data_IF_250193740399
#
_entry.id   IF_250193740399
#
_cell.length_a   1.000
_cell.length_b   1.000
_cell.length_c   1.000
_cell.angle_alpha   90.00
_cell.angle_beta   90.00
_cell.angle_gamma   90.00
#
_symmetry.space_group_name_H-M   'P 1'
#
loop_
_entity.id
_entity.type
_entity.pdbx_description
1 polymer ?
#
# COMPACT_ATOMS: atom_id res chain seq x y z
N UNK A 1 -41.68 -58.25 -67.77
CA UNK A 1 -40.86 -58.67 -68.76
C UNK A 1 -41.12 -59.01 -70.03
N UNK A 2 -40.37 -58.64 -71.11
CA UNK A 2 -38.71 -58.32 -71.42
C UNK A 2 -39.12 -57.34 -72.22
N UNK A 3 -38.07 -56.05 -71.60
CA UNK A 3 -38.31 -54.60 -72.53
C UNK A 3 -36.93 -54.09 -71.66
N UNK A 4 -36.42 -54.56 -70.73
CA UNK A 4 -35.29 -54.07 -69.87
C UNK A 4 -33.88 -54.39 -70.43
N UNK A 5 -33.98 -54.65 -71.46
CA UNK A 5 -32.37 -55.15 -71.99
C UNK A 5 -31.74 -54.65 -73.10
N UNK A 6 -32.73 -53.74 -74.24
CA UNK A 6 -32.34 -53.08 -75.53
C UNK A 6 -31.69 -52.06 -75.30
N UNK A 7 -32.29 -50.97 -74.41
CA UNK A 7 -31.20 -49.40 -74.13
C UNK A 7 -29.60 -49.57 -73.83
N UNK A 8 -28.74 -51.31 -73.62
CA UNK A 8 -27.69 -51.65 -73.48
C UNK A 8 -26.55 -51.55 -74.32
N UNK A 9 -27.14 -51.65 -75.80
CA UNK A 9 -26.43 -51.43 -76.49
C UNK A 9 -26.18 -50.44 -77.43
N UNK A 10 -27.04 -49.25 -77.19
CA UNK A 10 -26.78 -47.89 -78.22
C UNK A 10 -25.44 -47.09 -77.06
N UNK A 11 -25.06 -47.57 -75.88
CA UNK A 11 -23.95 -47.25 -74.74
C UNK A 11 -22.56 -47.34 -75.23
N UNK A 12 -22.80 -48.34 -76.56
CA UNK A 12 -21.06 -48.66 -76.39
C UNK A 12 -20.72 -48.33 -77.55
N UNK A 13 -21.13 -47.84 -78.54
CA UNK A 13 -21.05 -46.79 -80.41
C UNK A 13 -20.50 -45.56 -79.58
N UNK A 14 -20.47 -44.85 -78.96
CA UNK A 14 -20.55 -43.41 -78.58
C UNK A 14 -19.37 -42.99 -77.21
N UNK A 15 -18.96 -44.19 -77.22
CA UNK A 15 -17.99 -44.28 -76.41
C UNK A 15 -15.83 -44.45 -76.95
N UNK A 16 -15.85 -44.88 -78.28
CA UNK A 16 -14.99 -45.34 -79.01
C UNK A 16 -14.19 -44.20 -79.99
N UNK A 17 -15.36 -43.58 -80.46
CA UNK A 17 -14.59 -41.94 -81.22
C UNK A 17 -14.23 -41.00 -80.41
N UNK A 18 -13.38 -41.52 -78.86
CA UNK A 18 -12.89 -40.08 -78.40
C UNK A 18 -11.33 -40.33 -78.11
N UNK A 19 -10.90 -41.47 -78.77
CA UNK A 19 -9.35 -41.98 -78.79
C UNK A 19 -8.27 -41.41 -80.04
N UNK A 20 -8.65 -41.37 -80.88
CA UNK A 20 -8.21 -41.37 -82.42
C UNK A 20 -8.56 -40.24 -83.21
N UNK A 21 -8.27 -39.04 -83.18
CA UNK A 21 -7.80 -38.06 -84.15
C UNK A 21 -6.78 -36.95 -82.78
N UNK A 22 -5.98 -37.94 -82.48
CA UNK A 22 -4.50 -37.09 -82.80
C UNK A 22 -4.40 -36.18 -84.09
N UNK A 23 -3.55 -34.72 -84.07
CA UNK A 23 -2.87 -34.38 -84.46
C UNK A 23 -2.87 -32.70 -84.46
N UNK A 24 -2.17 -32.37 -84.01
CA UNK A 24 -1.26 -30.46 -83.86
C UNK A 24 -2.48 -29.89 -82.94
N UNK A 25 -2.79 -29.47 -81.62
CA UNK A 25 -2.92 -28.96 -80.96
C UNK A 25 -1.46 -28.43 -80.37
N UNK A 26 -0.56 -28.10 -80.79
CA UNK A 26 1.00 -27.67 -80.32
C UNK A 26 0.71 -27.15 -78.95
N UNK A 27 1.12 -28.37 -77.82
CA UNK A 27 1.03 -27.82 -76.40
C UNK A 27 2.81 -27.47 -76.44
N UNK A 28 3.52 -26.23 -76.55
CA UNK A 28 3.77 -25.58 -76.16
C UNK A 28 3.76 -25.86 -74.61
N UNK A 29 4.66 -26.46 -74.22
CA UNK A 29 5.21 -26.64 -72.81
C UNK A 29 6.48 -25.54 -72.90
N UNK A 30 5.71 -24.52 -73.03
CA UNK A 30 6.63 -23.34 -72.55
C UNK A 30 7.54 -24.45 -71.16
N UNK A 31 8.36 -24.17 -71.46
CA UNK A 31 9.29 -24.81 -70.45
C UNK A 31 9.62 -23.35 -69.42
N UNK A 32 8.45 -22.91 -68.86
CA UNK A 32 8.36 -21.96 -68.13
C UNK A 32 9.60 -22.00 -67.05
N UNK A 33 10.58 -21.77 -67.61
CA UNK A 33 12.39 -21.87 -66.47
C UNK A 33 11.79 -20.90 -65.49
N UNK A 34 11.80 -21.39 -64.19
CA UNK A 34 10.90 -21.32 -63.06
C UNK A 34 11.25 -19.86 -62.85
N UNK A 35 10.97 -19.06 -62.61
CA UNK A 35 11.30 -17.89 -62.57
C UNK A 35 11.43 -17.58 -61.19
N UNK A 36 13.18 -17.32 -60.63
CA UNK A 36 13.78 -17.39 -60.21
C UNK A 36 13.29 -16.54 -58.58
N UNK A 37 12.08 -16.97 -57.52
CA UNK A 37 11.61 -16.54 -57.33
C UNK A 37 12.56 -15.44 -56.20
N UNK A 38 11.80 -14.23 -56.56
CA UNK A 38 12.57 -12.77 -55.81
C UNK A 38 12.19 -11.24 -56.00
N UNK A 39 12.89 -10.47 -55.52
CA UNK A 39 12.57 -9.03 -55.55
C UNK A 39 12.72 -8.41 -57.41
N UNK A 40 11.53 -8.24 -57.85
CA UNK A 40 11.97 -7.22 -58.96
C UNK A 40 11.29 -5.72 -58.89
N UNK A 41 12.05 -5.13 -59.32
CA UNK A 41 11.87 -3.55 -60.25
C UNK A 41 11.42 -3.40 -61.42
N UNK A 42 10.01 -2.84 -61.58
CA UNK A 42 9.48 -2.82 -63.12
C UNK A 42 9.06 -1.60 -62.70
N UNK A 43 9.23 -1.06 -63.18
CA UNK A 43 8.88 1.07 -63.43
C UNK A 43 8.94 1.68 -62.44
N UNK A 44 10.36 1.32 -61.86
CA UNK A 44 10.55 2.11 -60.15
C UNK A 44 9.47 1.45 -59.07
N UNK A 45 8.29 0.15 -59.74
CA UNK A 45 7.68 -0.14 -58.47
C UNK A 45 8.52 -1.41 -58.33
N UNK A 46 8.84 -1.31 -56.66
CA UNK A 46 9.40 -2.93 -56.62
C UNK A 46 8.16 -3.94 -56.62
N UNK A 47 8.32 -5.16 -56.87
CA UNK A 47 7.21 -6.58 -56.54
C UNK A 47 8.27 -7.68 -56.34
N UNK A 48 7.77 -8.79 -55.48
CA UNK A 48 7.75 -10.04 -55.05
C UNK A 48 7.77 -11.14 -56.29
N UNK A 49 8.14 -11.73 -57.21
CA UNK A 49 8.06 -12.79 -58.04
C UNK A 49 7.98 -13.87 -57.69
N UNK A 50 6.83 -14.54 -57.64
CA UNK A 50 6.57 -16.32 -56.69
C UNK A 50 7.13 -17.03 -57.59
N UNK A 51 7.24 -18.30 -57.26
CA UNK A 51 8.15 -19.35 -58.26
C UNK A 51 7.38 -19.97 -59.17
N UNK A 52 5.75 -19.51 -59.23
CA UNK A 52 5.04 -19.60 -60.53
C UNK A 52 5.17 -18.46 -61.44
N UNK A 53 6.04 -17.19 -61.20
CA UNK A 53 6.04 -16.30 -61.68
C UNK A 53 5.03 -15.05 -61.52
N UNK A 54 4.20 -15.23 -60.51
CA UNK A 54 3.32 -14.39 -60.28
C UNK A 54 3.54 -13.02 -59.10
N UNK A 55 2.43 -12.07 -58.78
CA UNK A 55 3.20 -11.08 -58.19
C UNK A 55 2.82 -11.27 -57.15
N UNK A 56 3.51 -11.68 -55.89
CA UNK A 56 3.17 -11.39 -54.54
C UNK A 56 2.10 -10.36 -53.75
N UNK A 57 1.07 -11.07 -53.01
CA UNK A 57 0.39 -9.80 -52.73
C UNK A 57 0.16 -10.36 -51.22
N UNK A 58 0.18 -9.02 -50.29
CA UNK A 58 -0.31 -9.01 -49.13
C UNK A 58 1.01 -9.26 -48.16
N UNK A 59 0.45 -10.07 -46.76
CA UNK A 59 2.25 -10.29 -45.87
C UNK A 59 2.91 -11.20 -46.97
N UNK A 60 4.75 -11.07 -46.51
CA UNK A 60 5.64 -12.15 -46.60
C UNK A 60 6.42 -11.85 -46.32
N UNK A 61 7.05 -13.48 -45.62
CA UNK A 61 8.09 -13.07 -44.84
C UNK A 61 9.35 -14.08 -45.44
N UNK A 62 10.45 -13.90 -45.62
CA UNK A 62 11.36 -14.30 -45.89
C UNK A 62 12.96 -13.88 -44.98
N UNK A 63 13.42 -15.05 -44.76
CA UNK A 63 14.46 -15.26 -43.28
C UNK A 63 14.43 -14.44 -42.48
N UNK A 64 12.58 -14.27 -41.71
CA UNK A 64 12.49 -13.66 -40.60
C UNK A 64 12.07 -12.42 -40.52
N UNK A 65 12.31 -11.79 -42.02
CA UNK A 65 11.61 -10.31 -42.23
C UNK A 65 10.45 -10.36 -42.41
N UNK A 66 9.36 -9.34 -42.59
CA UNK A 66 7.97 -9.15 -43.06
C UNK A 66 7.70 -8.05 -43.83
N UNK A 67 7.19 -8.58 -45.00
CA UNK A 67 7.11 -7.37 -46.54
C UNK A 67 5.51 -6.77 -46.16
N UNK A 68 5.32 -6.42 -46.63
CA UNK A 68 3.89 -6.30 -47.09
C UNK A 68 3.91 -5.56 -48.64
N UNK A 69 3.24 -6.40 -49.49
CA UNK A 69 2.19 -5.81 -50.99
C UNK A 69 0.80 -5.20 -51.00
N UNK A 70 1.10 -4.28 -51.61
CA UNK A 70 -0.47 -4.20 -52.38
C UNK A 70 -1.30 -5.27 -52.61
N UNK A 71 -2.46 -5.65 -52.21
CA UNK A 71 -3.60 -7.05 -52.12
C UNK A 71 -3.96 -6.35 -53.94
N UNK A 72 -4.08 -5.43 -54.15
CA UNK A 72 -5.09 -5.18 -55.73
C UNK A 72 -3.37 -5.02 -56.64
N UNK A 73 -2.43 -4.81 -56.37
CA UNK A 73 -1.47 -4.17 -57.16
C UNK A 73 -0.01 -5.32 -57.33
N UNK A 74 -0.06 -6.04 -56.30
CA UNK A 74 1.25 -6.22 -55.68
C UNK A 74 2.40 -5.63 -55.98
N UNK A 75 2.26 -4.18 -55.54
CA UNK A 75 3.17 -3.01 -55.39
C UNK A 75 3.87 -3.08 -54.09
N UNK A 76 5.29 -3.75 -53.92
CA UNK A 76 5.52 -3.77 -51.95
C UNK A 76 5.35 -2.28 -51.44
N UNK A 77 4.73 -2.44 -50.48
CA UNK A 77 5.18 -1.01 -49.20
C UNK A 77 5.82 -0.39 -48.68
N UNK A 78 6.58 0.74 -48.55
CA UNK A 78 7.67 1.37 -47.88
C UNK A 78 7.00 2.81 -47.64
N UNK A 79 7.77 2.94 -46.40
CA UNK A 79 7.72 4.09 -45.59
C UNK A 79 6.39 3.64 -44.73
N UNK A 80 5.66 4.83 -44.69
CA UNK A 80 4.84 5.37 -43.41
C UNK A 80 3.26 4.48 -43.79
N UNK A 81 2.48 3.52 -42.94
CA UNK A 81 1.80 3.39 -43.38
C UNK A 81 0.27 3.03 -42.46
N UNK A 82 -0.82 3.67 -43.20
CA UNK A 82 -1.59 3.66 -42.12
C UNK A 82 -3.12 3.67 -42.91
N UNK A 83 -3.84 2.63 -41.87
CA UNK A 83 -5.27 2.46 -42.14
C UNK A 83 -6.43 3.35 -42.75
N UNK A 84 -7.51 3.54 -43.39
CA UNK A 84 -8.56 4.51 -43.54
C UNK A 84 -9.20 4.74 -42.21
N UNK A 85 -9.07 4.42 -41.30
CA UNK A 85 -9.18 5.03 -39.69
C UNK A 85 -7.80 5.71 -38.62
N UNK A 86 -6.83 5.47 -39.52
CA UNK A 86 -5.31 5.91 -38.80
C UNK A 86 -5.22 5.35 -37.61
N UNK A 87 -5.50 4.58 -37.18
CA UNK A 87 -5.51 3.90 -36.13
C UNK A 87 -4.58 2.46 -35.83
N UNK A 88 -3.80 2.21 -37.24
CA UNK A 88 -2.90 1.06 -37.24
C UNK A 88 -2.38 1.69 -38.00
N UNK A 89 -1.03 2.04 -37.56
CA UNK A 89 0.26 3.08 -38.56
C UNK A 89 1.05 1.82 -38.27
N UNK A 90 2.27 1.56 -39.08
CA UNK A 90 3.43 0.66 -39.52
C UNK A 90 4.12 1.35 -40.42
N UNK A 91 5.36 1.02 -40.15
CA UNK A 91 6.26 1.67 -41.11
C UNK A 91 7.19 0.38 -41.93
N UNK A 92 7.72 0.71 -42.99
CA UNK A 92 8.48 -0.13 -43.95
C UNK A 92 9.69 0.34 -44.19
N UNK A 93 10.97 0.23 -44.07
CA UNK A 93 11.98 0.66 -44.32
C UNK A 93 11.96 1.04 -45.97
N UNK A 94 12.37 2.43 -45.85
CA UNK A 94 12.37 2.65 -47.38
C UNK A 94 13.51 1.95 -48.11
N UNK A 95 14.83 1.55 -48.06
CA UNK A 95 15.63 0.93 -48.94
C UNK A 95 14.92 -0.66 -49.06
N UNK A 96 14.98 -1.28 -48.00
CA UNK A 96 14.63 -2.70 -48.30
C UNK A 96 12.94 -2.95 -48.30
N UNK A 97 11.86 -2.11 -47.51
CA UNK A 97 10.62 -2.28 -47.65
C UNK A 97 10.42 -3.11 -46.06
N UNK A 98 11.59 -3.22 -45.39
CA UNK A 98 11.30 -4.45 -44.08
C UNK A 98 10.42 -3.23 -42.57
N UNK A 99 9.16 -4.33 -42.70
CA UNK A 99 8.64 -3.68 -41.61
C UNK A 99 9.20 -3.47 -40.02
N UNK A 100 8.99 -2.74 -39.83
CA UNK A 100 9.52 -2.19 -38.54
C UNK A 100 8.81 -2.77 -36.92
N UNK A 101 10.09 -3.37 -36.72
CA UNK A 101 9.39 -3.59 -34.86
C UNK A 101 10.63 -3.66 -33.87
N UNK A 102 10.31 -3.67 -32.81
CA UNK A 102 10.88 -2.68 -31.43
C UNK A 102 11.18 -1.10 -31.69
N UNK A 103 12.06 -0.91 -31.12
CA UNK A 103 12.96 -0.24 -30.94
C UNK A 103 13.05 0.79 -32.45
N UNK A 104 12.61 2.03 -32.97
CA UNK A 104 13.25 2.69 -34.04
C UNK A 104 13.64 4.26 -34.01
N UNK A 105 14.91 4.38 -34.01
CA UNK A 105 15.57 5.56 -34.04
C UNK A 105 15.93 6.03 -35.36
N UNK A 106 15.35 7.51 -35.42
CA UNK A 106 15.02 8.18 -36.81
C UNK A 106 15.43 9.60 -36.42
N UNK A 107 16.69 10.24 -36.95
CA UNK A 107 17.47 11.27 -35.88
C UNK A 107 17.14 11.47 -34.38
N UNK A 108 16.28 12.43 -34.27
CA UNK A 108 16.04 12.79 -32.61
C UNK A 108 15.12 11.76 -32.00
N UNK A 109 13.96 11.29 -32.80
CA UNK A 109 13.07 10.86 -32.34
C UNK A 109 13.15 9.31 -32.79
N UNK A 110 12.39 8.84 -31.18
CA UNK A 110 12.36 7.31 -30.96
C UNK A 110 11.21 6.59 -30.94
N UNK A 111 10.76 5.62 -31.73
CA UNK A 111 9.00 5.25 -31.95
C UNK A 111 9.89 3.81 -31.37
N UNK A 112 7.88 3.24 -30.95
CA UNK A 112 8.28 1.68 -30.66
C UNK A 112 7.05 0.88 -31.58
N UNK A 113 7.41 -0.22 -32.43
CA UNK A 113 7.01 -0.99 -33.27
C UNK A 113 6.48 -2.23 -32.40
N UNK A 114 5.11 -2.64 -32.39
CA UNK A 114 4.81 -4.03 -31.23
C UNK A 114 5.69 -5.17 -32.26
N UNK A 115 6.47 -5.95 -31.51
CA UNK A 115 7.16 -7.16 -32.40
C UNK A 115 6.06 -8.25 -32.88
N UNK A 116 5.16 -8.28 -32.71
CA UNK A 116 4.17 -8.87 -32.54
C UNK A 116 3.45 -8.79 -34.21
N UNK A 117 2.78 -8.09 -34.52
CA UNK A 117 2.33 -6.90 -36.05
C UNK A 117 2.91 -6.15 -36.35
N UNK A 118 4.24 -5.29 -36.07
CA UNK A 118 4.54 -4.03 -36.31
C UNK A 118 3.70 -2.77 -35.88
N UNK A 119 2.65 -2.36 -35.71
CA UNK A 119 1.94 -1.56 -35.15
C UNK A 119 2.74 -0.67 -34.24
N UNK A 120 2.48 0.69 -34.49
CA UNK A 120 3.54 1.86 -34.15
C UNK A 120 2.58 1.65 -32.30
N UNK A 121 3.42 1.96 -31.38
CA UNK A 121 2.68 2.11 -30.52
C UNK A 121 2.70 3.59 -29.58
N UNK A 122 1.24 4.06 -29.28
CA UNK A 122 1.36 5.53 -28.40
C UNK A 122 0.67 4.77 -27.43
N UNK A 123 0.63 5.79 -26.14
CA UNK A 123 0.62 5.63 -24.96
C UNK A 123 1.83 5.18 -23.90
N UNK A 124 1.45 4.69 -23.07
CA UNK A 124 1.98 3.57 -22.08
C UNK A 124 2.82 2.69 -23.02
N UNK A 125 3.81 1.79 -22.43
CA UNK A 125 4.20 0.72 -22.77
C UNK A 125 5.24 0.40 -21.70
N UNK A 126 4.70 -1.36 -21.39
CA UNK A 126 5.86 -1.69 -20.38
C UNK A 126 6.74 -2.52 -21.06
N UNK A 127 8.08 -2.95 -21.03
CA UNK A 127 8.89 -3.69 -21.60
C UNK A 127 10.11 -4.14 -20.19
N UNK A 128 9.44 -5.84 -20.01
CA UNK A 128 10.95 -6.17 -18.70
C UNK A 128 10.37 -5.33 -17.67
N UNK A 129 8.99 -4.93 -17.04
CA UNK A 129 9.04 -4.06 -16.05
C UNK A 129 9.59 -2.91 -15.86
N UNK A 130 10.03 -2.54 -17.35
CA UNK A 130 10.03 -0.97 -17.29
C UNK A 130 9.44 0.10 -18.33
N UNK A 131 8.80 0.93 -17.42
CA UNK A 131 7.42 1.69 -18.32
C UNK A 131 8.16 2.93 -19.17
N UNK A 132 7.20 3.08 -20.32
CA UNK A 132 8.05 3.57 -20.99
C UNK A 132 7.02 4.44 -21.60
N UNK A 133 6.68 6.01 -22.24
CA UNK A 133 5.48 6.56 -22.95
C UNK A 133 5.82 7.22 -24.31
N UNK A 134 4.95 7.33 -24.61
CA UNK A 134 4.78 7.47 -26.71
C UNK A 134 3.84 8.52 -26.73
N UNK A 135 4.45 9.38 -27.06
CA UNK A 135 3.03 10.50 -27.63
C UNK A 135 1.37 10.68 -28.36
N UNK A 136 0.87 10.09 -27.95
CA UNK A 136 -0.44 9.90 -28.66
C UNK A 136 -1.23 10.25 -29.92
N UNK A 137 -0.53 11.91 -30.66
CA UNK A 137 0.08 12.40 -31.75
C UNK A 137 0.30 11.08 -32.74
N UNK A 138 2.34 11.40 -32.31
CA UNK A 138 3.44 10.98 -33.55
C UNK A 138 3.47 9.24 -33.14
N UNK A 139 3.65 9.30 -31.92
CA UNK A 139 3.96 7.96 -31.06
C UNK A 139 5.75 8.10 -30.86
N UNK A 140 6.04 9.69 -30.48
CA UNK A 140 7.69 9.72 -30.03
C UNK A 140 8.02 9.37 -28.98
N UNK A 141 8.51 8.94 -28.78
CA UNK A 141 8.98 8.17 -26.98
C UNK A 141 9.61 9.65 -26.53
N UNK A 142 8.81 9.91 -25.02
CA UNK A 142 8.96 10.68 -23.95
C UNK A 142 10.30 10.99 -23.48
N UNK A 143 10.91 11.74 -23.05
CA UNK A 143 12.27 12.08 -22.37
C UNK A 143 12.01 12.99 -21.89
N UNK A 144 13.07 13.42 -20.56
CA UNK A 144 13.04 14.71 -19.26
C UNK A 144 11.34 14.42 -18.76
N UNK A 145 11.82 15.80 -18.00
CA UNK A 145 10.26 15.87 -17.32
C UNK A 145 9.30 16.32 -18.27
N UNK A 146 7.75 15.48 -17.50
CA UNK A 146 6.62 16.13 -17.76
C UNK A 146 5.63 16.27 -16.78
N UNK A 147 5.08 17.12 -17.70
CA UNK A 147 3.87 17.73 -16.22
C UNK A 147 2.00 17.13 -16.98
N UNK A 148 1.63 16.49 -16.34
CA UNK A 148 0.46 16.51 -16.33
C UNK A 148 -0.81 17.72 -16.25
N UNK A 149 -1.53 17.44 -16.69
CA UNK A 149 -2.85 18.67 -16.47
C UNK A 149 -3.57 18.55 -14.90
N UNK A 150 -2.98 17.63 -14.39
CA UNK A 150 -3.09 17.46 -12.88
C UNK A 150 -1.61 18.41 -12.06
N UNK A 151 -0.98 18.71 -12.73
CA UNK A 151 0.55 18.94 -12.38
C UNK A 151 1.09 17.94 -11.32
N UNK A 152 0.86 17.31 -12.06
CA UNK A 152 1.80 16.17 -11.47
C UNK A 152 3.20 15.78 -12.23
N UNK A 153 4.06 15.86 -12.14
CA UNK A 153 5.78 15.71 -12.76
C UNK A 153 6.00 14.33 -12.50
N UNK A 154 6.09 13.90 -13.90
CA UNK A 154 7.51 12.32 -13.99
C UNK A 154 8.45 12.60 -14.79
N UNK A 155 9.44 11.97 -14.60
CA UNK A 155 10.41 11.73 -15.61
C UNK A 155 11.12 10.93 -16.20
N UNK A 156 11.18 10.91 -17.32
CA UNK A 156 11.87 9.64 -18.07
C UNK A 156 13.51 10.11 -18.65
N UNK A 157 13.96 9.07 -17.98
CA UNK A 157 15.41 9.25 -18.79
C UNK A 157 15.56 9.26 -20.41
N UNK A 158 16.92 9.51 -20.71
CA UNK A 158 17.59 9.71 -22.08
C UNK A 158 17.33 8.66 -22.71
N UNK A 159 17.01 7.24 -22.04
CA UNK A 159 17.02 6.34 -22.91
C UNK A 159 15.26 5.69 -22.60
N UNK A 160 14.18 6.73 -22.58
CA UNK A 160 12.80 6.77 -22.09
C UNK A 160 12.69 6.21 -21.13
N UNK A 161 12.97 5.03 -20.51
CA UNK A 161 12.53 4.53 -19.02
C UNK A 161 11.90 5.50 -18.06
N UNK A 162 11.08 5.90 -17.87
CA UNK A 162 9.87 6.61 -16.43
C UNK A 162 11.00 6.04 -15.44
N UNK A 163 11.22 6.92 -14.46
CA UNK A 163 11.74 6.72 -13.38
C UNK A 163 11.06 6.90 -12.17
N UNK A 164 11.21 5.71 -11.22
CA UNK A 164 10.40 5.72 -9.73
C UNK A 164 11.33 5.28 -9.05
N UNK A 165 11.04 5.73 -7.92
CA UNK A 165 11.79 4.87 -6.69
C UNK A 165 12.65 6.30 -6.41
N UNK A 166 13.81 5.94 -5.52
CA UNK A 166 14.49 6.97 -5.37
C UNK A 166 15.74 7.51 -6.34
N UNK A 167 16.07 8.72 -6.42
CA UNK A 167 16.62 9.09 -8.00
C UNK A 167 17.56 10.19 -7.34
N UNK A 168 18.81 10.22 -7.70
CA UNK A 168 19.73 11.91 -7.29
C UNK A 168 20.52 12.17 -8.58
N UNK A 169 20.19 13.16 -9.08
CA UNK A 169 20.77 13.71 -10.17
C UNK A 169 22.19 14.15 -9.64
N UNK A 170 22.74 14.63 -11.35
CA UNK A 170 24.03 14.85 -10.97
C UNK A 170 24.60 16.31 -10.52
N UNK A 171 23.51 16.58 -10.20
CA UNK A 171 23.91 17.76 -8.88
C UNK A 171 23.90 17.35 -7.54
N UNK A 172 23.61 16.39 -7.36
CA UNK A 172 23.27 15.67 -6.05
C UNK A 172 21.54 15.94 -5.43
N UNK A 173 20.88 16.20 -6.43
CA UNK A 173 19.30 16.50 -5.62
C UNK A 173 18.66 14.95 -5.51
N UNK A 174 18.53 14.80 -5.05
CA UNK A 174 17.53 13.31 -4.50
C UNK A 174 16.05 13.85 -4.50
N UNK A 175 15.47 13.07 -5.24
CA UNK A 175 13.83 13.17 -4.98
C UNK A 175 13.03 11.43 -4.67
N UNK A 176 12.47 11.44 -5.19
CA UNK A 176 11.26 10.23 -4.77
C UNK A 176 10.08 10.02 -5.41
N UNK A 177 10.05 9.38 -7.01
CA UNK A 177 8.78 9.27 -7.50
C UNK A 177 7.95 7.40 -6.93
N UNK A 178 6.71 7.66 -7.14
CA UNK A 178 6.05 6.76 -6.76
C UNK A 178 6.35 5.67 -7.44
N UNK A 179 6.26 4.36 -6.94
CA UNK A 179 6.64 3.32 -7.88
C UNK A 179 5.91 2.39 -8.60
N UNK A 180 4.21 2.65 -8.54
CA UNK A 180 3.50 2.12 -9.25
C UNK A 180 3.16 3.36 -10.38
N UNK A 181 2.90 4.37 -10.25
CA UNK A 181 2.82 5.70 -11.47
C UNK A 181 4.19 6.80 -11.41
N UNK A 182 5.40 6.54 -11.10
CA UNK A 182 6.44 7.74 -11.37
C UNK A 182 5.80 8.70 -11.50
N UNK A 183 5.36 8.88 -10.42
CA UNK A 183 4.65 10.45 -10.48
C UNK A 183 5.46 10.73 -8.83
N UNK A 184 6.01 12.09 -8.99
CA UNK A 184 7.29 12.35 -8.26
C UNK A 184 6.42 13.04 -6.77
N UNK A 185 6.95 12.57 -5.70
CA UNK A 185 6.68 13.38 -4.73
C UNK A 185 6.50 14.67 -4.10
N UNK A 186 6.18 15.59 -3.78
CA UNK A 186 6.34 16.61 -2.85
C UNK A 186 5.30 16.81 -1.45
N UNK A 187 6.01 17.54 -0.32
CA UNK A 187 5.09 18.21 0.80
C UNK A 187 6.37 16.67 1.74
N UNK A 188 5.69 16.34 2.76
CA UNK A 188 5.84 15.46 3.94
C UNK A 188 5.47 13.40 2.92
N UNK A 189 6.25 12.94 2.92
CA UNK A 189 6.28 11.32 2.88
C UNK A 189 6.80 10.65 3.72
N UNK A 190 6.34 9.02 4.39
CA UNK A 190 6.60 8.12 4.88
C UNK A 190 7.39 7.38 3.61
N UNK A 191 8.13 7.32 3.35
CA UNK A 191 9.10 6.14 2.89
C UNK A 191 10.07 4.90 3.39
N UNK A 192 9.49 3.54 3.46
CA UNK A 192 10.18 2.46 4.38
C UNK A 192 10.43 2.91 5.56
N UNK A 193 9.32 3.24 6.00
CA UNK A 193 9.11 3.97 7.44
C UNK A 193 9.69 4.79 8.44
N UNK A 194 10.31 5.78 7.18
CA UNK A 194 11.14 6.78 7.55
C UNK A 194 10.34 7.90 7.22
N UNK A 195 10.13 9.35 7.45
CA UNK A 195 9.29 10.97 7.42
C UNK A 195 10.32 11.31 6.22
N UNK A 196 10.54 11.88 5.59
CA UNK A 196 10.96 12.61 4.45
C UNK A 196 9.99 14.12 3.60
N UNK A 197 10.77 15.12 4.13
CA UNK A 197 9.96 16.36 3.20
C UNK A 197 10.88 16.43 1.82
N UNK A 198 9.89 16.74 1.23
CA UNK A 198 10.31 16.66 -0.66
C UNK A 198 9.70 18.53 -1.11
N UNK A 199 10.81 19.20 -1.16
CA UNK A 199 10.03 20.57 -1.60
C UNK A 199 9.02 21.03 -2.83
N UNK A 200 7.98 21.45 -2.54
CA UNK A 200 6.82 21.71 -2.98
C UNK A 200 6.77 22.20 -4.68
N UNK A 201 8.01 23.06 -4.50
CA UNK A 201 8.00 23.34 -5.99
C UNK A 201 9.01 22.03 -6.93
N UNK A 202 10.13 21.64 -6.32
CA UNK A 202 11.04 20.99 -7.03
C UNK A 202 10.92 19.50 -6.76
N UNK A 203 10.35 18.97 -5.65
CA UNK A 203 10.52 17.96 -5.09
C UNK A 203 11.58 17.53 -4.73
N UNK A 204 12.87 18.58 -4.49
CA UNK A 204 13.65 17.82 -3.82
C UNK A 204 13.77 17.45 -2.61
N UNK A 205 14.85 16.58 -2.02
CA UNK A 205 14.64 16.17 -0.18
C UNK A 205 15.31 17.30 -0.05
N UNK A 206 14.31 17.66 1.40
CA UNK A 206 15.37 18.44 2.40
C UNK A 206 16.40 17.77 3.14
N UNK A 207 17.42 18.28 3.10
CA UNK A 207 18.22 17.24 4.27
C UNK A 207 19.23 18.69 4.91
N UNK A 208 18.95 19.69 5.76
CA UNK A 208 19.67 20.36 6.24
C UNK A 208 19.30 20.84 7.94
N UNK A 209 18.98 19.82 8.35
CA UNK A 209 18.77 20.02 9.68
C UNK A 209 17.36 20.57 9.77
N UNK A 210 17.41 21.64 11.11
CA UNK A 210 16.28 21.79 11.13
C UNK A 210 15.47 22.75 9.90
N UNK A 211 14.14 22.60 10.06
CA UNK A 211 13.33 22.91 8.71
C UNK A 211 11.75 23.34 9.03
N UNK A 212 11.21 24.09 8.79
CA UNK A 212 9.61 23.97 8.82
C UNK A 212 8.56 23.51 7.92
N UNK A 213 7.65 22.68 7.95
CA UNK A 213 6.64 22.58 7.01
C UNK A 213 5.36 22.86 7.86
N UNK A 214 5.10 24.11 6.35
CA UNK A 214 3.62 25.23 7.87
C UNK A 214 4.57 25.65 9.16
N UNK A 215 3.45 25.26 9.71
CA UNK A 215 3.81 25.65 11.50
C UNK A 215 4.41 25.28 12.03
N UNK A 216 4.87 23.64 11.92
CA UNK A 216 5.45 22.84 12.26
C UNK A 216 7.17 22.86 12.12
N UNK A 217 7.34 22.38 13.34
CA UNK A 217 9.15 23.00 12.91
C UNK A 217 10.11 20.76 13.33
N UNK A 218 10.60 20.71 12.46
CA UNK A 218 11.16 19.63 12.29
C UNK A 218 12.89 19.36 12.39
N UNK A 219 13.38 18.46 12.39
CA UNK A 219 15.22 18.09 12.00
C UNK A 219 14.68 17.34 11.06
N UNK A 220 15.88 17.27 10.27
CA UNK A 220 15.77 16.43 8.95
C UNK A 220 17.72 16.17 8.88
N UNK A 221 17.85 14.92 9.08
CA UNK A 221 19.22 14.74 8.93
C UNK A 221 20.01 15.26 7.81
N UNK A 222 20.96 15.94 7.95
CA UNK A 222 21.75 16.44 6.65
C UNK A 222 22.46 15.51 5.94
N UNK A 223 22.77 14.15 6.52
CA UNK A 223 23.09 13.25 5.41
C UNK A 223 22.19 12.88 4.42
N UNK A 224 21.33 12.17 5.46
CA UNK A 224 20.27 11.59 4.67
C UNK A 224 18.93 11.62 4.26
N UNK A 225 18.02 13.27 5.08
CA UNK A 225 17.02 13.45 4.63
C UNK A 225 15.95 12.91 5.63
N UNK A 226 16.67 11.84 6.23
CA UNK A 226 15.41 11.41 7.92
C UNK A 226 14.93 12.53 8.66
N UNK A 227 13.62 13.06 8.77
CA UNK A 227 12.82 13.32 10.02
C UNK A 227 13.31 12.62 11.06
N UNK A 228 14.36 13.51 12.08
CA UNK A 228 14.19 12.86 13.72
C UNK A 228 12.61 12.71 14.43
N UNK A 229 12.68 11.81 15.11
CA UNK A 229 12.04 11.13 16.38
C UNK A 229 12.59 11.03 17.08
N UNK A 230 11.77 11.30 18.40
CA UNK A 230 12.65 11.40 19.36
C UNK A 230 13.51 11.88 20.04
N UNK A 231 14.57 12.19 20.79
CA UNK A 231 15.54 12.62 21.67
C UNK A 231 16.82 13.03 20.04
N UNK A 232 17.06 14.50 19.90
CA UNK A 232 18.61 15.04 19.58
C UNK A 232 19.03 15.57 20.41
N UNK A 233 20.35 15.54 20.40
CA UNK A 233 21.06 16.20 21.21
C UNK A 233 22.06 17.18 20.03
N UNK A 234 22.48 18.60 20.25
CA UNK A 234 22.84 19.43 19.42
C UNK A 234 23.51 20.93 20.02
N UNK A 235 24.69 20.90 19.28
CA UNK A 235 25.63 22.33 20.32
C UNK A 235 25.01 22.39 21.60
N UNK A 236 24.86 21.17 22.79
CA UNK A 236 24.69 21.11 24.23
C UNK A 236 23.28 21.89 24.57
N UNK A 237 22.24 21.38 23.76
CA UNK A 237 21.32 21.31 23.95
C UNK A 237 20.06 20.41 23.39
N UNK A 238 19.07 20.32 24.21
CA UNK A 238 18.67 19.14 23.83
C UNK A 238 17.00 19.14 23.41
N UNK A 239 16.45 18.55 21.96
CA UNK A 239 15.42 18.87 21.63
C UNK A 239 14.41 17.32 21.54
N UNK A 240 12.97 17.27 21.91
CA UNK A 240 12.30 15.84 21.75
C UNK A 240 11.46 16.19 19.82
N UNK A 241 11.24 15.11 19.25
CA UNK A 241 10.70 15.36 18.14
C UNK A 241 9.85 14.24 18.88
N UNK A 242 8.25 14.22 18.41
CA UNK A 242 7.54 13.26 18.47
C UNK A 242 7.37 12.06 17.34
N UNK A 243 6.54 10.79 17.57
CA UNK A 243 6.79 10.04 16.16
C UNK A 243 6.31 10.22 14.78
N UNK A 244 5.99 11.76 14.90
CA UNK A 244 5.19 12.14 13.45
C UNK A 244 6.53 13.44 13.19
N UNK A 245 7.60 13.16 13.63
CA UNK A 245 8.72 13.91 13.52
C UNK A 245 8.61 15.41 13.96
N UNK A 246 7.42 15.79 14.62
CA UNK A 246 7.48 17.18 14.77
C UNK A 246 8.17 17.46 16.21
N UNK A 247 8.60 18.56 16.25
CA UNK A 247 9.95 19.32 17.27
C UNK A 247 8.65 19.99 18.59
N UNK A 248 8.78 19.47 19.56
CA UNK A 248 8.10 20.16 20.92
C UNK A 248 8.36 21.55 21.07
N UNK A 249 7.70 22.58 21.37
CA UNK A 249 8.27 24.29 21.55
C UNK A 249 7.38 24.81 22.55
N UNK A 250 7.07 25.24 23.48
CA UNK A 250 6.17 26.01 24.13
C UNK A 250 5.57 25.23 24.95
N UNK A 251 6.21 23.73 25.55
CA UNK A 251 4.83 22.55 25.85
C UNK A 251 5.80 22.23 27.02
N UNK A 252 5.28 21.41 27.96
CA UNK A 252 5.68 20.25 29.03
C UNK A 252 5.20 18.98 28.46
N UNK A 253 5.94 18.06 28.40
CA UNK A 253 5.88 16.77 28.27
C UNK A 253 6.90 15.63 29.13
N UNK A 254 6.09 14.32 29.49
CA UNK A 254 6.78 13.64 30.05
C UNK A 254 7.55 12.53 29.42
N UNK A 255 8.79 12.43 29.37
CA UNK A 255 9.08 11.40 28.52
C UNK A 255 10.09 10.55 29.33
N UNK A 256 10.38 9.20 29.59
CA UNK A 256 10.81 8.22 29.42
C UNK A 256 10.84 8.48 31.40
N UNK A 257 9.68 9.20 32.00
CA UNK A 257 9.40 9.24 33.29
C UNK A 257 9.74 10.52 33.89
N UNK A 258 10.35 11.09 33.61
CA UNK A 258 10.93 12.24 33.64
C UNK A 258 10.03 13.76 33.07
N UNK A 259 9.83 14.54 33.94
CA UNK A 259 9.42 15.76 32.69
C UNK A 259 10.10 17.00 32.05
N UNK A 260 9.99 17.45 30.90
CA UNK A 260 10.77 18.48 30.22
C UNK A 260 9.79 19.24 29.95
N UNK A 261 10.17 20.22 30.26
CA UNK A 261 9.35 22.22 29.65
C UNK A 261 10.43 22.16 28.26
N UNK A 262 9.62 22.75 27.11
CA UNK A 262 10.76 22.98 25.84
C UNK A 262 10.02 24.34 25.47
N UNK A 263 10.65 25.19 25.42
CA UNK A 263 11.01 26.07 25.28
C UNK A 263 10.82 27.22 23.49
N UNK A 264 10.35 28.24 23.18
CA UNK A 264 9.77 28.69 22.34
C UNK A 264 10.81 27.97 20.83
N UNK A 265 12.27 27.62 21.34
CA UNK A 265 13.55 27.22 20.20
C UNK A 265 13.19 25.86 20.33
N UNK A 266 12.39 24.93 21.03
CA UNK A 266 12.43 23.83 21.33
C UNK A 266 13.78 23.18 22.56
N UNK A 267 14.00 23.93 23.20
CA UNK A 267 15.33 23.55 23.74
C UNK A 267 14.79 22.66 25.29
N UNK A 268 14.86 21.83 25.76
CA UNK A 268 14.75 20.73 26.34
C UNK A 268 15.00 20.99 27.75
N UNK A 269 14.49 21.36 28.82
CA UNK A 269 15.12 21.62 30.49
C UNK A 269 14.08 20.63 31.03
N UNK A 270 15.15 19.60 31.80
CA UNK A 270 14.40 18.71 32.92
C UNK A 270 13.71 19.30 34.27
N UNK A 271 12.44 19.40 34.42
CA UNK A 271 11.93 20.05 36.03
C UNK A 271 12.40 19.08 37.03
N UNK A 272 13.20 18.95 37.86
CA UNK A 272 13.03 18.66 39.03
C UNK A 272 12.16 18.97 39.87
N UNK A 273 11.44 17.58 40.06
CA UNK A 273 10.78 17.57 40.98
C UNK A 273 11.22 17.62 42.18
N UNK A 274 10.77 19.33 42.71
CA UNK A 274 10.81 19.54 44.31
C UNK A 274 10.14 18.39 45.23
N UNK A 275 11.13 17.92 45.57
CA UNK A 275 10.61 16.70 46.71
C UNK A 275 10.24 17.29 47.65
N UNK A 276 8.79 17.25 47.60
CA UNK A 276 7.79 17.90 49.18
C UNK A 276 7.36 16.19 49.11
N UNK A 277 7.96 15.67 49.96
CA UNK A 277 6.98 14.47 51.19
C UNK A 277 6.17 13.76 50.28
N UNK A 278 6.62 12.44 49.52
CA UNK A 278 5.84 11.41 49.12
C UNK A 278 5.81 10.47 49.82
N UNK A 279 4.81 10.43 50.83
CA UNK A 279 3.72 9.72 51.53
C UNK A 279 2.23 9.71 51.42
N UNK A 280 2.11 9.91 50.49
CA UNK A 280 0.16 10.41 49.83
C UNK A 280 0.62 10.04 48.32
N UNK A 281 -0.68 8.90 48.35
CA UNK A 281 -0.25 8.05 47.00
C UNK A 281 -1.78 8.52 46.79
N UNK A 282 -2.41 9.66 47.34
CA UNK A 282 -3.61 10.30 46.59
C UNK A 282 -2.81 11.85 45.93
N UNK A 283 -1.59 11.83 45.28
CA UNK A 283 -1.55 12.66 43.97
C UNK A 283 -1.23 12.40 42.91
N UNK A 284 -1.65 13.19 41.95
CA UNK A 284 -1.42 12.89 40.16
C UNK A 284 -0.26 13.70 40.00
N UNK A 285 -0.32 12.68 38.47
CA UNK A 285 1.01 13.98 37.73
C UNK A 285 -0.17 13.72 36.01
N UNK A 286 0.13 14.58 34.93
CA UNK A 286 -0.09 14.97 34.04
C UNK A 286 1.00 13.78 32.79
N UNK A 287 0.32 13.15 32.12
CA UNK A 287 0.79 12.38 30.94
C UNK A 287 0.02 12.64 29.50
N UNK A 288 1.05 13.17 28.78
CA UNK A 288 0.61 13.30 27.17
C UNK A 288 0.45 11.75 26.32
N UNK A 289 -0.65 11.60 25.99
CA UNK A 289 -1.09 10.48 25.05
C UNK A 289 -0.93 10.61 24.05
N UNK A 290 0.34 10.37 23.30
CA UNK A 290 0.28 10.12 21.52
C UNK A 290 -1.13 10.32 20.88
N UNK A 291 -1.40 8.90 20.67
CA UNK A 291 -2.24 8.39 20.25
C UNK A 291 -3.65 8.96 20.30
N UNK A 292 -3.77 9.59 21.45
CA UNK A 292 -5.39 10.59 21.33
C UNK A 292 -4.80 12.43 21.09
N UNK A 293 -3.42 12.21 21.12
CA UNK A 293 -3.27 13.76 21.19
C UNK A 293 -3.91 14.62 22.17
N UNK A 294 -3.53 14.22 23.43
CA UNK A 294 -3.95 15.14 24.58
C UNK A 294 -3.28 14.30 25.61
N UNK A 295 -3.13 15.20 27.10
CA UNK A 295 -3.32 14.73 28.23
C UNK A 295 -4.08 14.50 29.30
N UNK A 296 -3.64 13.30 29.81
CA UNK A 296 -4.30 12.84 30.98
C UNK A 296 -3.74 12.84 32.39
N UNK A 297 -4.86 12.80 33.59
CA UNK A 297 -4.29 12.72 34.59
C UNK A 297 -3.93 11.45 35.19
N UNK A 298 -3.07 11.42 35.79
CA UNK A 298 -2.52 9.72 36.59
C UNK A 298 -2.01 9.98 37.94
N UNK A 299 -2.53 8.86 38.61
CA UNK A 299 -2.24 8.57 39.89
C UNK A 299 -0.76 8.16 39.80
N UNK A 300 -0.07 8.57 41.19
CA UNK A 300 1.32 8.58 41.13
C UNK A 300 1.83 7.27 41.44
N UNK A 301 0.92 6.65 42.07
CA UNK A 301 1.11 4.92 42.54
C UNK A 301 1.51 3.69 41.40
N UNK A 302 1.22 4.00 39.73
CA UNK A 302 1.91 4.21 38.84
C UNK A 302 3.60 3.52 39.02
N UNK A 303 4.07 4.91 39.90
CA UNK A 303 5.75 4.61 40.05
C UNK A 303 5.63 4.10 40.98
N UNK A 304 5.44 3.52 41.55
CA UNK A 304 5.60 2.19 43.30
C UNK A 304 5.50 0.88 42.32
N UNK A 305 4.09 0.46 41.23
CA UNK A 305 4.25 -0.37 40.80
C UNK A 305 4.93 -0.99 40.22
N UNK A 306 6.17 -1.88 39.99
CA UNK A 306 7.33 -2.56 39.78
C UNK A 306 6.96 -3.22 38.06
N UNK A 307 8.07 -2.52 37.55
CA UNK A 307 7.57 -2.97 35.97
C UNK A 307 6.20 -2.56 35.35
N UNK A 308 5.65 -1.97 35.54
CA UNK A 308 4.25 -0.99 34.65
C UNK A 308 4.67 0.31 34.56
N UNK A 309 5.38 1.14 35.64
CA UNK A 309 6.15 2.05 34.81
C UNK A 309 7.06 2.26 33.57
N UNK A 310 8.29 1.45 33.84
CA UNK A 310 9.14 1.24 32.75
C UNK A 310 8.61 0.50 31.98
N UNK A 311 7.43 -0.22 31.92
CA UNK A 311 7.34 -1.03 31.12
C UNK A 311 7.54 -2.41 30.83
N UNK A 312 8.03 -3.22 31.11
CA UNK A 312 8.51 -4.47 31.29
C UNK A 312 7.57 -5.65 31.82
N UNK A 313 6.07 -5.44 32.86
CA UNK A 313 5.48 -5.97 32.49
C UNK A 313 4.26 -5.76 31.46
N UNK A 314 4.40 -6.48 30.76
CA UNK A 314 3.13 -6.77 29.61
C UNK A 314 1.94 -6.34 30.11
N UNK A 315 0.69 -5.85 28.77
CA UNK A 315 -0.27 -5.48 29.08
C UNK A 315 -1.03 -7.00 29.50
N UNK A 316 -0.51 -8.45 29.25
CA UNK A 316 -0.68 -9.57 30.18
C UNK A 316 -0.72 -9.68 31.34
N UNK A 317 0.40 -9.52 32.08
CA UNK A 317 0.64 -9.69 33.43
C UNK A 317 -0.33 -8.33 34.16
N UNK A 318 -0.18 -7.66 33.55
CA UNK A 318 -0.66 -6.06 34.23
C UNK A 318 -2.62 -6.66 34.21
N UNK A 319 -3.16 -7.31 32.86
CA UNK A 319 -4.53 -7.76 33.20
C UNK A 319 -4.69 -8.99 34.22
N UNK A 320 -4.02 -9.82 34.10
CA UNK A 320 -3.92 -11.02 34.75
C UNK A 320 -3.85 -10.54 36.56
N UNK A 321 -2.83 -9.32 36.66
CA UNK A 321 -3.00 -8.70 38.16
C UNK A 321 -4.66 -7.96 38.88
N UNK A 322 -4.95 -7.72 37.42
CA UNK A 322 -6.21 -7.03 37.98
C UNK A 322 -7.76 -8.04 37.80
N UNK A 323 -7.42 -9.02 37.05
CA UNK A 323 -8.02 -10.04 37.03
C UNK A 323 -8.02 -10.53 38.45
N UNK A 324 -7.03 -11.18 39.38
CA UNK A 324 -7.69 -11.78 40.10
C UNK A 324 -8.08 -11.06 41.56
N UNK A 325 -7.26 -9.39 41.46
CA UNK A 325 -7.46 -9.16 42.47
C UNK A 325 -8.84 -8.56 42.16
N UNK A 326 -9.39 -8.03 41.91
CA UNK A 326 -11.10 -7.49 41.35
C UNK A 326 -12.44 -8.55 41.19
N UNK A 327 -11.90 -9.53 40.45
CA UNK A 327 -12.56 -10.75 40.28
C UNK A 327 -12.50 -12.39 40.51
N UNK A 328 -11.23 -12.48 41.61
CA UNK A 328 -10.70 -13.89 41.61
C UNK A 328 -12.14 -14.95 41.85
N UNK A 329 -12.74 -14.41 42.79
CA UNK A 329 -13.84 -15.77 43.28
C UNK A 329 -14.96 -15.34 41.57
N UNK A 330 -14.76 -14.50 40.93
CA UNK A 330 -15.78 -14.68 39.56
C UNK A 330 -15.98 -15.89 38.74
N UNK A 331 -14.38 -16.44 39.00
CA UNK A 331 -14.17 -17.43 37.98
C UNK A 331 -14.05 -17.16 36.49
N UNK A 332 -13.47 -17.72 35.79
CA UNK A 332 -12.99 -17.33 34.29
C UNK A 332 -13.79 -15.79 33.33
N UNK A 333 -14.99 -16.85 33.36
CA UNK A 333 -15.57 -15.22 32.88
C UNK A 333 -16.00 -14.02 33.41
N UNK A 334 -16.18 -13.99 34.87
CA UNK A 334 -16.09 -13.09 35.52
C UNK A 334 -14.51 -12.34 35.28
N UNK A 335 -13.58 -12.73 35.44
CA UNK A 335 -12.28 -12.11 35.68
C UNK A 335 -12.09 -11.58 34.01
N UNK A 336 -12.80 -12.36 32.99
CA UNK A 336 -13.02 -11.83 31.47
C UNK A 336 -13.70 -10.65 31.24
N UNK A 337 -14.81 -10.49 31.99
CA UNK A 337 -15.44 -9.43 31.99
C UNK A 337 -14.86 -7.85 32.12
N UNK A 338 -14.07 -8.24 33.37
CA UNK A 338 -13.05 -7.16 34.20
C UNK A 338 -12.03 -6.87 33.23
N UNK A 339 -11.41 -8.09 32.69
CA UNK A 339 -10.49 -7.60 32.05
C UNK A 339 -10.97 -6.77 30.31
N UNK A 340 -11.93 -7.26 29.91
CA UNK A 340 -12.50 -6.48 28.84
C UNK A 340 -12.87 -5.28 29.46
N UNK A 341 -13.22 -4.88 30.27
CA UNK A 341 -13.75 -3.03 30.61
C UNK A 341 -12.64 -2.26 30.60
N UNK A 342 -11.32 -2.95 30.76
CA UNK A 342 -9.58 -2.02 31.13
C UNK A 342 -9.63 -1.87 29.34
N UNK A 343 -9.75 -3.07 28.45
CA UNK A 343 -9.33 -2.98 27.10
C UNK A 343 -10.79 -2.32 26.47
N UNK A 344 -11.75 -2.25 26.89
CA UNK A 344 -13.21 -1.37 26.11
C UNK A 344 -12.35 0.10 26.10
N UNK A 345 -11.92 0.61 27.10
CA UNK A 345 -11.76 2.11 27.67
C UNK A 345 -10.18 2.51 27.23
N UNK A 346 -9.54 1.65 26.42
CA UNK A 346 -8.48 2.28 25.21
C UNK A 346 -8.86 2.09 24.21
N UNK A 347 -10.44 1.91 23.65
CA UNK A 347 -10.75 2.23 22.51
C UNK A 347 -11.87 4.02 22.14
N UNK A 348 -12.31 4.22 23.81
CA UNK A 348 -12.73 5.16 23.75
C UNK A 348 -12.03 6.77 24.16
N UNK A 349 -12.20 7.68 23.19
CA UNK A 349 -11.28 9.04 23.01
C UNK A 349 -11.32 9.58 24.91
N UNK A 350 -12.15 9.26 25.66
CA UNK A 350 -12.28 10.30 27.13
C UNK A 350 -11.28 9.14 27.76
N UNK A 351 -10.72 8.27 27.85
CA UNK A 351 -9.36 7.19 28.33
C UNK A 351 -8.39 7.53 27.88
N UNK A 352 -7.01 7.15 28.43
CA UNK A 352 -5.91 6.20 28.41
C UNK A 352 -5.97 5.61 27.26
N UNK A 353 -5.18 5.62 25.91
CA UNK A 353 -4.86 4.48 24.90
C UNK A 353 -4.26 3.50 25.17
N UNK A 354 -3.76 3.04 26.27
CA UNK A 354 -3.05 2.11 26.99
C UNK A 354 -3.83 1.69 28.01
N UNK A 355 -3.80 0.04 28.52
CA UNK A 355 -4.32 -0.48 29.61
C UNK A 355 -3.73 -0.16 30.79
N UNK A 356 -2.17 -0.02 30.86
CA UNK A 356 -1.33 0.98 32.38
C UNK A 356 -1.89 2.35 32.61
N UNK A 357 -2.58 2.71 31.34
CA UNK A 357 -2.85 4.32 31.86
C UNK A 357 -4.23 4.58 32.47
N UNK A 358 -5.41 3.43 31.58
CA UNK A 358 -6.24 3.44 31.97
C UNK A 358 -6.32 2.92 33.46
N UNK A 359 -5.96 1.95 34.17
CA UNK A 359 -5.57 1.14 35.18
C UNK A 359 -5.19 2.47 36.33
N UNK A 360 -4.22 3.85 36.38
CA UNK A 360 -4.10 4.61 36.76
C UNK A 360 -4.39 5.92 36.59
N UNK A 361 -5.36 5.88 35.97
CA UNK A 361 -6.45 7.02 35.25
C UNK A 361 -6.32 8.09 36.90
N UNK A 362 -6.18 9.19 36.65
CA UNK A 362 -6.43 10.05 38.03
C UNK A 362 -7.85 10.60 37.80
N UNK A 363 -8.36 10.08 38.54
CA UNK A 363 -9.92 10.68 38.94
C UNK A 363 -10.24 11.34 40.40
N UNK A 364 -11.77 11.69 40.65
CA UNK A 364 -11.77 11.93 42.17
C UNK A 364 -12.10 10.71 42.89
N UNK A 365 -13.28 9.77 42.03
CA UNK A 365 -13.14 8.19 42.55
C UNK A 365 -11.94 7.20 41.31
N UNK A 366 -11.27 6.65 41.87
CA UNK A 366 -10.72 5.97 40.93
C UNK A 366 -10.93 4.17 41.28
N UNK A 367 -11.67 4.44 39.43
CA UNK A 367 -12.42 3.00 39.29
C UNK A 367 -11.56 2.00 40.48
N UNK A 368 -10.68 1.78 40.10
CA UNK A 368 -9.86 0.57 40.66
C UNK A 368 -9.13 0.68 41.50
N UNK A 369 -9.81 0.14 42.99
CA UNK A 369 -9.51 -0.36 44.09
C UNK A 369 -8.26 -0.48 44.55
N UNK A 370 -7.84 -1.70 43.72
CA UNK A 370 -6.69 -2.83 43.50
C UNK A 370 -5.74 -2.11 43.55
N UNK A 371 -5.20 -0.73 42.74
CA UNK A 371 -4.58 0.21 42.94
C UNK A 371 -4.01 0.88 44.08
N UNK A 372 -4.80 1.49 44.83
CA UNK A 372 -5.19 1.99 45.88
C UNK A 372 -4.96 1.33 47.04
N UNK A 373 -5.03 -0.24 47.37
CA UNK A 373 -5.28 -1.09 48.43
C UNK A 373 -4.05 -1.64 48.53
N UNK A 374 -2.72 -1.79 47.66
CA UNK A 374 -2.17 -2.48 47.06
C UNK A 374 -2.06 -3.92 46.86
N UNK A 375 -4.20 -4.43 46.21
CA UNK A 375 -3.67 -5.79 45.53
C UNK A 375 -2.81 -5.60 44.76
N UNK A 376 -3.16 -4.54 43.90
CA UNK A 376 -2.54 -4.70 42.51
C UNK A 376 -0.93 -5.18 42.39
N UNK A 377 -0.09 -4.52 43.30
CA UNK A 377 1.19 -4.79 43.84
C UNK A 377 1.78 -6.25 44.28
N UNK A 378 0.72 -6.97 45.29
CA UNK A 378 0.96 -8.51 45.67
C UNK A 378 0.98 -8.89 44.41
N UNK A 379 -0.07 -9.25 43.43
CA UNK A 379 -0.06 -9.81 42.42
C UNK A 379 1.34 -9.46 41.37
N UNK A 380 1.56 -8.19 41.05
CA UNK A 380 2.80 -8.07 40.26
C UNK A 380 3.94 -8.37 41.05
N UNK A 381 4.04 -8.56 42.40
CA UNK A 381 5.15 -9.33 42.75
C UNK A 381 4.73 -10.64 42.95
N UNK A 382 4.16 -11.26 42.20
CA UNK A 382 3.67 -12.97 42.01
C UNK A 382 2.81 -13.47 43.17
N UNK A 383 2.28 -12.86 44.09
CA UNK A 383 1.66 -13.27 45.00
C UNK A 383 0.21 -13.40 44.55
N UNK A 384 -0.38 -14.66 43.33
CA UNK A 384 -1.31 -14.85 42.96
C UNK A 384 -2.46 -16.08 44.19
N UNK A 385 -3.52 -15.95 44.19
CA UNK A 385 -4.25 -17.06 44.60
C UNK A 385 -4.52 -18.08 43.42
N UNK A 386 -4.93 -17.55 42.79
CA UNK A 386 -4.88 -18.59 41.25
C UNK A 386 -4.38 -17.96 40.11
N UNK A 387 -3.21 -17.76 39.90
CA UNK A 387 -2.27 -17.94 38.90
C UNK A 387 -2.95 -18.27 37.09
N UNK A 388 -3.42 -19.05 37.26
CA UNK A 388 -3.48 -20.17 36.38
C UNK A 388 -4.69 -19.74 35.65
N UNK A 389 -6.07 -19.52 36.62
CA UNK A 389 -7.06 -19.10 35.88
C UNK A 389 -7.34 -16.90 35.46
N UNK A 390 -6.06 -16.95 36.01
CA UNK A 390 -6.01 -15.09 36.41
C UNK A 390 -5.79 -14.79 35.28
N UNK A 391 -4.51 -15.38 34.49
CA UNK A 391 -3.69 -15.25 32.93
C UNK A 391 -4.49 -15.83 32.43
N UNK A 392 -4.91 -16.97 32.29
CA UNK A 392 -6.14 -17.97 30.92
C UNK A 392 -6.87 -16.60 31.08
N UNK A 393 -8.12 -15.68 31.88
CA UNK A 393 -9.09 -14.63 31.58
C UNK A 393 -8.20 -13.74 30.99
N UNK A 394 -7.32 -13.44 31.57
CA UNK A 394 -6.41 -12.31 30.63
C UNK A 394 -6.22 -12.12 29.35
N UNK A 395 -5.67 -13.77 28.95
CA UNK A 395 -5.80 -14.17 27.62
C UNK A 395 -6.66 -14.14 26.33
N UNK A 396 -7.74 -14.47 27.07
CA UNK A 396 -9.19 -14.85 26.33
C UNK A 396 -9.54 -13.62 26.31
N UNK A 397 -9.69 -12.59 27.57
CA UNK A 397 -9.81 -11.12 26.98
C UNK A 397 -9.25 -10.26 25.60
N UNK A 398 -7.75 -10.47 26.05
CA UNK A 398 -7.05 -10.29 25.13
C UNK A 398 -7.39 -10.53 23.94
N UNK A 399 -7.55 -11.84 23.62
CA UNK A 399 -7.80 -12.33 22.42
C UNK A 399 -9.17 -12.28 21.93
N UNK A 400 -10.06 -11.72 22.28
CA UNK A 400 -11.12 -11.17 22.14
C UNK A 400 -11.13 -10.22 21.44
N UNK A 401 -10.69 -9.37 22.43
CA UNK A 401 -10.49 -7.92 21.92
C UNK A 401 -9.64 -7.68 20.77
N UNK A 402 -8.36 -8.28 20.34
CA UNK A 402 -7.76 -8.37 19.44
C UNK A 402 -8.68 -8.94 18.03
N UNK A 403 -9.36 -10.02 18.53
CA UNK A 403 -10.48 -10.47 17.30
C UNK A 403 -11.52 -8.85 16.63
N UNK A 404 -12.09 -8.51 17.80
CA UNK A 404 -12.66 -7.33 17.18
C UNK A 404 -12.17 -6.33 16.87
N UNK A 405 -10.96 -5.69 17.13
CA UNK A 405 -9.56 -4.51 16.78
C UNK A 405 -9.52 -5.24 15.43
N UNK A 406 -9.28 -6.45 15.35
CA UNK A 406 -8.44 -6.70 13.96
C UNK A 406 -9.96 -6.70 12.71
N UNK A 407 -10.63 -7.36 12.86
CA UNK A 407 -11.97 -7.98 12.18
C UNK A 407 -13.63 -7.91 12.45
N UNK A 408 -13.79 -7.11 13.72
CA UNK A 408 -14.95 -6.88 14.07
C UNK A 408 -15.37 -7.26 14.69
N UNK A 409 -15.04 -8.63 15.02
CA UNK A 409 -15.30 -9.92 15.74
C UNK A 409 -16.01 -9.51 17.16
N UNK A 410 -17.66 -9.66 17.80
CA UNK A 410 -18.54 -9.21 18.20
C UNK A 410 -17.34 -9.83 20.09
N UNK A 411 -17.00 -8.74 21.12
CA UNK A 411 -16.62 -9.61 22.44
C UNK A 411 -18.09 -10.57 22.79
N UNK A 412 -17.51 -11.74 23.88
CA UNK A 412 -18.61 -12.71 24.18
C UNK A 412 -17.53 -13.28 25.07
N UNK A 413 -18.89 -13.04 26.26
CA UNK A 413 -18.17 -13.37 27.86
C UNK A 413 -19.10 -14.49 28.36
N UNK A 414 -18.83 -15.91 28.69
CA UNK A 414 -19.71 -17.19 28.73
C UNK A 414 -20.52 -16.60 29.81
N UNK A 415 -22.10 -16.83 29.72
CA UNK A 415 -22.73 -16.50 31.20
C UNK A 415 -23.24 -15.19 30.86
N UNK A 416 -22.90 -14.25 30.23
CA UNK A 416 -23.04 -12.88 29.77
C UNK A 416 -24.04 -13.19 28.62
N UNK A 417 -25.11 -12.41 28.34
CA UNK A 417 -26.37 -12.29 26.95
C UNK A 417 -25.99 -11.09 26.33
N UNK A 418 -24.88 -9.80 26.56
CA UNK A 418 -24.86 -9.21 25.64
C UNK A 418 -24.07 -10.15 24.63
N UNK A 419 -24.39 -9.35 23.60
CA UNK A 419 -24.23 -9.96 21.77
C UNK A 419 -23.29 -9.51 21.31
N UNK A 420 -22.60 -8.21 21.85
CA UNK A 420 -21.18 -7.84 22.16
C UNK A 420 -20.88 -6.95 23.40
N UNK A 421 -19.53 -7.62 24.27
CA UNK A 421 -19.01 -7.01 25.19
C UNK A 421 -18.37 -5.70 25.12
N UNK A 422 -19.42 -4.73 25.55
CA UNK A 422 -18.57 -3.19 25.18
C UNK A 422 -18.88 -2.32 26.82
N UNK A 423 -19.27 -3.13 27.62
CA UNK A 423 -19.08 -2.46 28.81
C UNK A 423 -18.01 -1.70 29.50
N UNK A 424 -18.22 -0.71 29.80
CA UNK A 424 -16.58 -0.25 30.45
C UNK A 424 -15.87 0.30 31.96
N UNK A 425 -16.82 -0.63 32.67
CA UNK A 425 -16.90 0.16 34.00
C UNK A 425 -17.97 -1.38 34.82
N UNK A 426 -17.35 -1.75 35.73
CA UNK A 426 -17.63 -2.70 36.77
C UNK A 426 -17.61 -2.22 38.11
N UNK A 427 -18.46 -2.90 38.98
CA UNK A 427 -18.92 -2.89 40.27
C UNK A 427 -19.36 -3.92 41.21
N UNK A 428 -19.18 -4.13 42.00
CA UNK A 428 -19.87 -5.27 43.25
C UNK A 428 -21.29 -4.35 42.35
N UNK A 429 -22.61 -5.59 42.18
CA UNK A 429 -24.11 -4.91 42.12
C UNK A 429 -24.47 -4.57 42.95
N UNK A 430 -24.04 -4.67 44.41
CA UNK A 430 -24.08 -3.94 46.07
C UNK A 430 -24.21 -2.89 45.96
N UNK A 431 -22.97 -2.54 45.35
CA UNK A 431 -22.53 -1.19 45.46
C UNK A 431 -22.93 -0.35 43.96
N UNK A 432 -23.32 -0.44 42.93
CA UNK A 432 -24.02 -0.48 41.94
C UNK A 432 -25.46 0.22 41.84
N UNK A 433 -26.38 -0.07 42.72
CA UNK A 433 -27.71 0.45 43.10
C UNK A 433 -27.29 1.17 44.31
N UNK A 434 -26.52 1.85 44.66
CA UNK A 434 -26.18 2.82 45.45
C UNK A 434 -25.93 4.44 44.68
N UNK A 435 -25.34 3.71 43.02
CA UNK A 435 -24.62 4.85 42.42
C UNK A 435 -25.92 5.91 42.15
N UNK A 436 -25.66 6.95 41.79
CA UNK A 436 -26.71 8.22 41.04
C UNK A 436 -26.37 8.32 39.56
N UNK A 437 -27.06 6.93 39.36
CA UNK A 437 -27.21 6.60 37.55
C UNK A 437 -28.36 6.75 37.24
N UNK A 438 -29.04 6.83 36.48
CA UNK A 438 -30.26 6.91 35.43
C UNK A 438 -30.91 5.65 35.20
N UNK A 439 -31.14 5.04 36.37
CA UNK A 439 -31.61 3.07 35.86
C UNK A 439 -32.09 2.84 34.77
N UNK A 440 -32.95 3.93 33.94
CA UNK A 440 -33.87 4.04 33.19
C UNK A 440 -33.02 4.27 31.71
N UNK A 441 -31.78 4.73 31.92
CA UNK A 441 -31.18 4.93 30.57
C UNK A 441 -29.46 4.22 30.30
N UNK A 442 -29.37 4.16 31.16
CA UNK A 442 -27.76 2.84 32.05
C UNK A 442 -27.91 1.74 31.08
N UNK A 443 -26.89 0.92 30.72
CA UNK A 443 -26.80 -0.11 29.85
C UNK A 443 -26.12 -0.82 30.06
N UNK A 444 -26.47 -1.68 31.51
CA UNK A 444 -26.02 -2.89 32.26
C UNK A 444 -26.47 -4.33 32.52
N UNK A 445 -25.52 -5.02 32.85
CA UNK A 445 -25.62 -6.59 32.66
C UNK A 445 -25.02 -7.27 34.06
N UNK A 446 -25.89 -7.53 34.84
CA UNK A 446 -25.00 -8.72 35.98
C UNK A 446 -24.96 -9.81 35.66
N UNK A 447 -23.06 -10.49 36.31
CA UNK A 447 -22.64 -11.58 36.42
C UNK A 447 -22.58 -11.80 36.92
N UNK A 448 -22.74 -12.64 38.36
CA UNK A 448 -22.70 -13.04 39.87
C UNK A 448 -22.95 -12.18 40.89
N UNK A 449 -22.00 -11.26 41.66
CA UNK A 449 -22.41 -10.20 42.26
C UNK A 449 -21.65 -8.74 41.73
N UNK A 450 -21.51 -9.25 40.54
CA UNK A 450 -20.30 -7.90 39.63
C UNK A 450 -21.82 -6.96 38.69
N UNK A 451 -21.43 -6.14 38.39
CA UNK A 451 -22.30 -5.48 37.28
C UNK A 451 -21.69 -4.77 36.68
N UNK A 452 -21.74 -4.79 35.01
CA UNK A 452 -20.99 -4.14 34.11
C UNK A 452 -22.30 -3.28 33.58
N UNK A 453 -21.74 -2.26 32.96
CA UNK A 453 -22.31 -1.00 32.45
C UNK A 453 -21.28 -0.07 31.49
N UNK A 454 -22.03 0.83 30.74
CA UNK A 454 -21.42 1.09 29.60
C UNK A 454 -21.18 3.11 29.69
N UNK A 455 -21.95 3.64 30.56
CA UNK A 455 -21.32 5.01 31.03
C UNK A 455 -22.27 5.31 32.40
N UNK A 456 -21.85 6.53 32.78
CA UNK A 456 -22.03 7.09 33.86
C UNK A 456 -23.33 8.27 33.85
N UNK A 457 -24.64 7.93 32.90
CA UNK A 457 -25.60 8.71 32.93
C UNK A 457 -27.10 8.50 33.68
#
# INVERSE_FOLDING_TARGET
MIKEERNRKQSLALVLLVIATLCTVFLMTRDVQAAKAGFKTINGKTYYITASGAKQKGWLTLKGKKYYFNKKTGVQLKGWQKDSKGRNIRYFTKGKGVMATGFLKSGTVTRYFRPSNGKLVRGWLTLKGKKYYFTSGTGAMVKGWQTTAKKEKRYFKSNGQMLTGWFTDSKGYTRYFNTSTGIMYTGLKTVDGNIYYFSKTSGVRYQKGFGKVGSKRYYFSTTDGKAQTGWLSLDGNSYYFGTTGVMYVNTTASIGGKTYAFDSNGVASEKQDSGKDDNDSSITFTWYDEKRGRNFTIMKELKSHPGVADGTKSDLDILAAVCEAEAGDQGIAGMKAVALCLLNRTLDKEFPSSVRYVLYQGTTFPQYSVVTNNQLLKRLNGQFIDRASAYEAAQQALDSFNAYVLNGTPRTVSGIKAKDFNYKYFMMTSAFWKQPLNFKKVVYETYKDHTFFVDWV
#
